data_IF_198871995448
#
_entry.id   IF_198871995448
#
_cell.length_a   1.000
_cell.length_b   1.000
_cell.length_c   1.000
_cell.angle_alpha   90.00
_cell.angle_beta   90.00
_cell.angle_gamma   90.00
#
_symmetry.space_group_name_H-M   'P 1'
#
loop_
_entity.id
_entity.type
_entity.pdbx_description
1 polymer ?
#
# COMPACT_ATOMS: atom_id res chain seq x y z
N UNK A 1 15.70 2.93 -0.70
CA UNK A 1 15.23 4.01 0.18
C UNK A 1 14.36 3.07 1.13
N UNK A 2 14.19 4.09 2.35
CA UNK A 2 13.07 3.35 3.59
C UNK A 2 11.56 3.76 3.19
N UNK A 3 11.32 2.64 3.19
CA UNK A 3 9.62 2.61 2.94
C UNK A 3 8.95 3.10 4.45
N UNK A 4 9.64 3.29 5.82
CA UNK A 4 9.38 3.27 6.62
C UNK A 4 8.53 4.53 7.41
N UNK A 5 9.07 5.81 6.28
CA UNK A 5 8.72 6.85 6.45
C UNK A 5 7.74 7.54 5.48
N UNK A 6 6.93 7.43 4.30
CA UNK A 6 6.31 7.66 3.38
C UNK A 6 5.86 8.46 3.64
N UNK A 7 5.57 9.74 3.01
CA UNK A 7 4.64 10.81 2.92
C UNK A 7 3.96 11.17 1.75
N UNK A 8 3.08 11.91 1.56
CA UNK A 8 2.55 11.87 0.22
C UNK A 8 1.53 10.91 -0.59
N UNK A 9 1.54 11.23 -2.04
CA UNK A 9 0.90 10.45 -2.81
C UNK A 9 1.66 8.90 -3.40
N UNK A 10 0.99 7.85 -2.90
CA UNK A 10 2.04 6.43 -3.47
C UNK A 10 0.55 6.04 -4.59
N UNK A 11 1.11 6.02 -5.41
CA UNK A 11 0.35 5.07 -6.90
C UNK A 11 -0.40 4.01 -6.33
N UNK A 12 -1.48 3.83 -6.39
CA UNK A 12 -1.42 1.49 -6.90
C UNK A 12 -1.60 1.31 -7.84
N UNK A 13 -0.54 1.25 -8.67
CA UNK A 13 -0.58 0.85 -10.15
C UNK A 13 -1.26 -0.05 -10.74
N UNK A 14 -1.66 0.29 -11.94
CA UNK A 14 -2.38 -1.04 -12.47
C UNK A 14 -0.97 -1.89 -13.36
N UNK A 15 -1.78 -3.02 -13.55
CA UNK A 15 -0.72 -3.87 -14.15
C UNK A 15 -1.09 -3.92 -15.80
N UNK A 16 -0.83 -3.25 -16.83
CA UNK A 16 -0.96 -3.61 -18.24
C UNK A 16 -0.70 -4.76 -18.58
N UNK A 17 -1.89 -5.39 -19.39
CA UNK A 17 -1.66 -6.71 -19.86
C UNK A 17 -2.28 -6.30 -21.81
N UNK A 18 -1.26 -7.60 -22.08
CA UNK A 18 -1.81 -7.29 -24.01
C UNK A 18 -3.10 -8.39 -24.18
N UNK A 19 -3.27 -8.36 -25.37
CA UNK A 19 -5.03 -8.56 -25.64
C UNK A 19 -4.75 -10.46 -24.97
N UNK A 20 -3.76 -10.55 -24.99
CA UNK A 20 -3.93 -12.36 -24.82
C UNK A 20 -3.56 -12.84 -23.73
N UNK A 21 -3.66 -11.61 -22.76
CA UNK A 21 -3.49 -11.46 -21.22
C UNK A 21 -2.54 -11.86 -20.81
N UNK A 22 -0.71 -11.89 -21.07
CA UNK A 22 0.14 -11.66 -20.94
C UNK A 22 0.70 -10.21 -20.47
N UNK A 23 1.41 -9.96 -19.78
CA UNK A 23 2.21 -8.74 -18.94
C UNK A 23 2.77 -8.10 -20.26
N UNK A 24 2.07 -6.54 -20.26
CA UNK A 24 2.91 -5.81 -21.04
C UNK A 24 3.99 -4.79 -20.41
N UNK A 25 4.75 -5.49 -20.34
CA UNK A 25 6.28 -4.71 -19.50
C UNK A 25 6.58 -3.40 -20.69
N UNK A 26 6.07 -3.29 -21.79
CA UNK A 26 6.46 -1.86 -22.70
C UNK A 26 5.91 -0.41 -21.86
N UNK A 27 4.41 -1.42 -21.84
CA UNK A 27 3.74 -0.30 -21.37
C UNK A 27 3.36 0.10 -19.57
N UNK A 28 3.72 -0.92 -19.23
CA UNK A 28 4.28 -0.83 -17.50
C UNK A 28 5.27 0.37 -17.41
N UNK A 29 6.52 -0.01 -18.11
CA UNK A 29 7.99 0.67 -18.15
C UNK A 29 6.79 1.95 -18.24
N UNK A 30 6.37 2.89 -19.13
CA UNK A 30 5.66 3.90 -19.81
C UNK A 30 4.96 4.58 -18.32
N UNK A 31 4.19 3.36 -17.88
CA UNK A 31 3.10 4.00 -16.64
C UNK A 31 4.43 4.23 -15.67
N UNK A 32 5.39 3.64 -15.48
CA UNK A 32 6.43 3.69 -14.30
C UNK A 32 6.64 5.73 -14.41
N UNK A 33 7.61 5.60 -15.46
CA UNK A 33 7.94 6.84 -16.05
C UNK A 33 7.21 8.05 -16.02
N UNK A 34 5.80 8.08 -16.09
CA UNK A 34 4.82 8.81 -16.05
C UNK A 34 4.46 9.52 -15.11
N UNK A 35 4.63 8.15 -14.09
CA UNK A 35 4.32 8.60 -12.69
C UNK A 35 5.55 9.41 -11.69
N UNK A 36 6.88 9.03 -12.27
CA UNK A 36 7.87 9.41 -11.66
C UNK A 36 8.39 11.17 -12.45
N UNK A 37 7.91 11.16 -13.59
CA UNK A 37 7.51 12.78 -14.34
C UNK A 37 6.86 14.02 -13.52
N UNK A 38 5.82 12.59 -13.08
CA UNK A 38 4.42 13.66 -11.98
C UNK A 38 4.62 13.39 -11.04
N UNK A 39 5.77 13.61 -10.01
CA UNK A 39 6.16 13.45 -8.73
C UNK A 39 5.31 12.63 -7.99
N UNK A 40 5.12 11.94 -8.46
CA UNK A 40 4.43 9.91 -7.12
C UNK A 40 5.95 9.76 -6.03
N UNK A 41 5.27 9.89 -5.28
CA UNK A 41 6.19 9.94 -4.09
C UNK A 41 6.63 8.33 -3.55
N UNK A 42 5.76 7.59 -4.06
CA UNK A 42 6.19 6.19 -3.87
C UNK A 42 5.66 5.47 -4.89
N UNK A 43 5.86 4.37 -5.36
CA UNK A 43 4.95 2.86 -6.32
C UNK A 43 4.79 2.08 -5.35
N UNK A 44 3.48 1.60 -5.41
CA UNK A 44 2.74 0.44 -5.13
C UNK A 44 2.06 -0.33 -6.35
N UNK A 45 2.82 -1.63 -6.43
CA UNK A 45 2.66 -2.62 -7.44
C UNK A 45 1.72 -3.87 -7.00
N UNK A 46 1.15 -4.40 -7.75
CA UNK A 46 0.62 -5.64 -6.84
C UNK A 46 -0.53 -6.27 -6.24
N UNK A 47 -0.73 -4.76 -5.93
CA UNK A 47 -2.04 -4.41 -4.74
C UNK A 47 -3.26 -4.64 -5.65
N UNK A 48 -4.55 -4.78 -5.40
CA UNK A 48 -5.84 -4.97 -6.08
C UNK A 48 -5.73 -4.38 -7.26
N UNK A 49 -5.55 -3.36 -7.44
CA UNK A 49 -5.54 -2.30 -8.71
C UNK A 49 -4.76 -2.85 -10.16
N UNK A 50 -3.39 -3.58 -8.87
CA UNK A 50 -2.72 -3.99 -9.77
C UNK A 50 -2.51 -5.70 -10.43
N UNK A 51 -4.13 -5.86 -9.60
CA UNK A 51 -4.63 -7.17 -10.09
C UNK A 51 -4.01 -8.63 -9.59
N UNK A 52 -3.12 -8.51 -8.76
CA UNK A 52 -2.23 -9.17 -8.71
C UNK A 52 -3.04 -11.35 -8.04
N UNK A 53 -4.12 -10.73 -8.08
CA UNK A 53 -4.88 -11.96 -7.65
C UNK A 53 -5.24 -13.07 -8.70
N UNK A 54 -4.81 -12.50 -10.17
CA UNK A 54 -5.30 -13.06 -11.64
C UNK A 54 -4.14 -13.47 -12.12
N UNK A 55 -2.99 -13.32 -11.43
CA UNK A 55 -1.54 -13.32 -12.00
C UNK A 55 -1.03 -14.32 -11.08
N UNK A 56 -0.03 -15.24 -11.96
CA UNK A 56 0.92 -16.08 -11.44
C UNK A 56 1.81 -15.85 -10.35
N UNK A 57 2.40 -16.56 -9.98
CA UNK A 57 3.57 -15.87 -8.70
C UNK A 57 4.73 -15.67 -9.64
N UNK A 58 4.89 -16.45 -11.30
CA UNK A 58 6.26 -16.22 -11.85
C UNK A 58 5.90 -14.62 -12.56
N UNK A 59 4.50 -14.48 -12.97
CA UNK A 59 4.42 -12.84 -13.12
C UNK A 59 4.30 -11.66 -12.02
N UNK A 60 3.97 -12.06 -10.94
CA UNK A 60 3.93 -11.46 -9.67
C UNK A 60 5.89 -10.71 -9.77
N UNK A 61 6.58 -11.87 -9.92
CA UNK A 61 7.92 -11.63 -9.47
C UNK A 61 8.91 -11.05 -10.58
N UNK A 62 7.97 -11.40 -11.53
CA UNK A 62 8.14 -10.25 -13.28
C UNK A 62 7.85 -8.95 -13.16
N UNK A 63 6.87 -8.61 -12.40
CA UNK A 63 6.43 -7.40 -12.50
C UNK A 63 7.32 -6.67 -11.45
N UNK A 64 7.26 -7.05 -10.13
CA UNK A 64 8.04 -6.88 -9.25
C UNK A 64 9.94 -6.56 -9.90
N UNK A 65 10.34 -7.79 -10.42
CA UNK A 65 11.79 -7.08 -10.52
C UNK A 65 11.96 -5.69 -11.72
N UNK A 66 11.33 -5.97 -12.72
CA UNK A 66 10.93 -4.91 -14.04
C UNK A 66 10.43 -3.98 -13.11
N UNK A 67 9.85 -3.64 -12.29
CA UNK A 67 9.65 -2.27 -11.48
C UNK A 67 10.54 -1.65 -10.54
N UNK A 68 11.17 -2.52 -10.13
CA UNK A 68 12.52 -2.47 -9.05
C UNK A 68 13.88 -1.94 -10.11
N UNK A 69 14.09 -2.47 -10.67
CA UNK A 69 14.77 -2.08 -12.25
C UNK A 69 14.70 -0.61 -12.72
N UNK A 70 13.17 -0.87 -13.57
CA UNK A 70 13.07 0.50 -14.09
C UNK A 70 12.66 1.60 -12.71
N UNK A 71 12.28 1.65 -11.99
CA UNK A 71 12.43 3.11 -10.85
C UNK A 71 13.53 3.34 -10.28
N UNK A 72 15.02 2.20 -10.34
CA UNK A 72 15.94 2.58 -10.33
C UNK A 72 16.21 3.50 -8.37
N UNK A 73 15.52 2.86 -7.83
CA UNK A 73 15.73 3.80 -6.45
C UNK A 73 15.58 5.47 -6.78
N UNK A 74 14.55 5.80 -7.36
CA UNK A 74 14.25 6.87 -7.31
C UNK A 74 13.62 7.48 -6.60
N UNK A 75 12.25 6.68 -6.16
CA UNK A 75 11.17 6.52 -5.21
C UNK A 75 11.10 5.22 -4.62
N UNK A 76 10.14 5.02 -3.66
CA UNK A 76 10.55 3.67 -2.99
C UNK A 76 9.71 3.05 -3.60
N UNK A 77 9.42 1.61 -4.16
CA UNK A 77 8.66 0.72 -4.63
C UNK A 77 8.09 -0.10 -3.93
N UNK A 78 6.64 -0.23 -3.46
CA UNK A 78 6.11 -1.08 -2.41
C UNK A 78 5.28 -2.49 -3.05
N UNK A 79 5.24 -3.38 -2.87
CA UNK A 79 4.50 -4.38 -3.00
C UNK A 79 3.32 -4.89 -2.67
N UNK A 80 2.58 -5.26 -3.00
CA UNK A 80 1.17 -6.04 -2.07
C UNK A 80 1.71 -7.93 -2.18
N UNK A 81 2.18 -8.39 -1.07
CA UNK A 81 2.60 -9.64 -0.74
C UNK A 81 1.16 -10.46 -0.39
N UNK A 82 -0.23 -9.88 0.02
CA UNK A 82 -1.21 -10.31 0.99
C UNK A 82 -1.67 -11.41 -0.01
N UNK A 83 -1.83 -12.19 1.21
CA UNK A 83 -3.06 -13.77 0.53
C UNK A 83 -4.01 -14.14 1.79
N UNK A 84 -5.08 -15.15 1.52
CA UNK A 84 -5.62 -15.26 2.57
C UNK A 84 -5.24 -16.83 2.81
N UNK A 85 -3.98 -16.80 2.59
CA UNK A 85 -3.10 -18.11 3.38
C UNK A 85 -1.54 -17.59 3.89
N UNK A 86 -1.45 -17.63 5.29
CA UNK A 86 -0.20 -17.12 5.70
C UNK A 86 0.86 -17.62 5.36
N UNK A 87 1.12 -19.05 4.93
CA UNK A 87 2.49 -19.18 4.34
C UNK A 87 2.32 -18.97 2.83
N UNK A 88 1.36 -18.68 2.28
CA UNK A 88 1.85 -18.19 0.65
C UNK A 88 2.28 -16.69 1.04
N UNK A 89 1.91 -15.99 1.61
CA UNK A 89 2.19 -14.30 2.13
C UNK A 89 3.58 -14.40 2.63
N UNK A 90 3.75 -15.32 3.44
CA UNK A 90 4.94 -15.56 4.06
C UNK A 90 6.38 -15.36 2.59
N UNK A 91 5.98 -16.99 1.82
CA UNK A 91 6.72 -17.01 0.39
C UNK A 91 6.67 -15.69 0.15
N UNK A 92 5.50 -15.26 -0.71
CA UNK A 92 5.76 -14.26 -1.42
C UNK A 92 6.54 -12.58 -1.23
N UNK A 93 6.48 -12.34 0.35
CA UNK A 93 7.00 -11.53 1.22
C UNK A 93 8.36 -11.20 0.62
N UNK A 94 8.62 -12.89 1.34
CA UNK A 94 9.72 -13.06 1.07
C UNK A 94 11.24 -13.01 -0.33
N UNK A 95 10.02 -13.57 -1.36
CA UNK A 95 10.18 -13.60 -3.00
C UNK A 95 10.48 -11.97 -3.00
N UNK A 96 9.91 -11.13 -2.89
CA UNK A 96 9.52 -9.83 -3.24
C UNK A 96 10.89 -8.64 -2.35
N UNK A 97 11.33 -9.29 -0.93
CA UNK A 97 12.32 -8.82 -0.35
C UNK A 97 13.35 -9.02 -0.83
N UNK A 98 13.74 -10.16 -1.29
CA UNK A 98 14.52 -10.58 -2.62
C UNK A 98 14.77 -10.23 -3.76
N UNK A 99 14.41 -9.48 -4.31
CA UNK A 99 13.77 -8.72 -5.68
C UNK A 99 13.89 -7.25 -5.30
N UNK A 100 14.30 -7.25 -4.19
CA UNK A 100 14.71 -5.80 -3.54
C UNK A 100 13.50 -4.40 -3.87
N UNK A 101 12.00 -4.89 -3.48
CA UNK A 101 11.58 -3.75 -2.79
C UNK A 101 11.68 -3.21 -1.67
N UNK A 102 10.71 -1.88 -1.52
CA UNK A 102 11.72 -0.98 -0.39
C UNK A 102 10.40 -1.21 0.79
N UNK A 103 9.40 -1.72 0.44
CA UNK A 103 8.56 -2.33 1.57
C UNK A 103 7.26 -3.15 0.94
N UNK A 104 6.07 -3.87 1.50
CA UNK A 104 5.14 -4.36 1.47
C UNK A 104 4.15 -4.49 2.00
N UNK A 105 2.69 -4.07 1.26
CA UNK A 105 1.31 -4.16 1.51
C UNK A 105 0.68 -5.56 1.71
N UNK A 106 0.36 -5.53 3.24
CA UNK A 106 0.21 -6.90 3.61
C UNK A 106 -1.71 -6.76 3.64
N UNK A 107 -2.28 -7.64 3.05
CA UNK A 107 -4.07 -6.87 3.10
C UNK A 107 -4.74 -8.48 4.14
N UNK A 108 -5.95 -7.96 4.91
CA UNK A 108 -6.82 -9.28 5.78
C UNK A 108 -6.78 -10.50 4.64
N UNK A 109 -6.66 -11.56 5.62
CA UNK A 109 -7.19 -13.01 5.15
C UNK A 109 -8.88 -13.16 4.77
N UNK A 110 -8.68 -12.73 3.34
CA UNK A 110 -10.64 -12.50 2.67
C UNK A 110 -10.63 -13.95 2.50
N UNK A 111 -12.26 -13.97 2.26
CA UNK A 111 -12.82 -14.92 2.33
C UNK A 111 -13.08 -16.03 3.08
N UNK A 112 -12.01 -16.77 3.28
CA UNK A 112 -11.87 -17.66 4.61
C UNK A 112 -12.31 -16.91 6.29
N UNK A 113 -11.96 -15.88 6.34
CA UNK A 113 -11.96 -14.69 7.07
C UNK A 113 -11.47 -15.58 7.99
N UNK A 114 -10.80 -14.73 9.32
CA UNK A 114 -10.46 -15.60 10.78
C UNK A 114 -11.11 -14.37 12.19
N UNK A 115 -10.68 -14.91 12.77
CA UNK A 115 -11.14 -14.05 14.04
C UNK A 115 -9.82 -13.30 14.35
N UNK A 116 -9.88 -12.32 16.10
CA UNK A 116 -8.59 -11.40 16.32
C UNK A 116 -7.76 -11.93 16.29
N UNK A 117 -7.62 -12.94 16.86
CA UNK A 117 -6.24 -13.54 17.50
C UNK A 117 -5.57 -14.05 15.76
N UNK A 118 -6.17 -14.72 15.02
CA UNK A 118 -5.46 -15.14 13.97
C UNK A 118 -5.17 -14.09 13.40
N UNK A 119 -6.05 -12.92 12.89
CA UNK A 119 -5.25 -11.83 12.47
C UNK A 119 -4.57 -11.06 12.45
N UNK A 120 -4.05 -10.97 13.85
CA UNK A 120 -2.73 -10.40 14.57
C UNK A 120 -1.44 -11.14 14.08
N UNK A 121 -1.93 -13.23 14.54
CA UNK A 121 -0.99 -13.86 14.02
C UNK A 121 -0.72 -14.00 12.84
N UNK A 122 -1.77 -13.59 12.06
CA UNK A 122 -1.30 -13.61 10.23
C UNK A 122 -0.42 -12.68 10.41
N UNK A 123 -0.78 -11.36 10.19
CA UNK A 123 0.37 -10.27 9.54
C UNK A 123 1.64 -10.08 10.72
N UNK A 124 1.54 -10.28 11.79
CA UNK A 124 3.21 -10.64 12.70
C UNK A 124 3.78 -11.97 12.38
N UNK A 125 3.29 -12.89 11.52
CA UNK A 125 4.20 -14.11 11.09
C UNK A 125 4.43 -13.61 9.98
N UNK A 126 4.20 -13.14 8.59
CA UNK A 126 4.80 -12.14 8.41
C UNK A 126 5.66 -11.33 8.18
N UNK A 127 5.62 -10.50 9.58
CA UNK A 127 6.35 -9.15 9.72
C UNK A 127 7.49 -9.88 10.28
N UNK A 128 7.72 -10.97 11.53
CA UNK A 128 8.85 -11.78 11.64
C UNK A 128 10.10 -12.02 10.86
N UNK A 129 9.26 -12.22 9.54
CA UNK A 129 9.36 -13.45 8.60
C UNK A 129 10.67 -12.39 7.61
N UNK A 130 9.82 -11.03 7.64
CA UNK A 130 10.89 -10.04 6.63
C UNK A 130 11.48 -9.02 7.16
N UNK A 131 12.35 -8.12 6.53
CA UNK A 131 13.38 -7.52 7.57
C UNK A 131 12.82 -6.25 6.24
N UNK A 132 12.14 -6.01 6.11
CA UNK A 132 11.84 -4.58 5.03
C UNK A 132 10.38 -4.37 5.84
N UNK A 133 9.99 -2.65 5.66
CA UNK A 133 8.82 -2.51 6.25
C UNK A 133 7.48 -2.74 5.67
N UNK A 134 6.30 -3.36 6.70
CA UNK A 134 4.85 -4.07 6.10
C UNK A 134 4.00 -3.01 6.22
N UNK A 135 3.47 -2.22 5.73
CA UNK A 135 2.09 -2.07 5.87
C UNK A 135 0.76 -2.82 5.82
N UNK A 136 -0.05 -2.67 6.63
CA UNK A 136 -1.71 -3.49 7.06
C UNK A 136 -2.49 -2.37 6.07
N UNK A 137 -3.34 -3.46 5.39
CA UNK A 137 -4.39 -3.19 4.55
C UNK A 137 -5.41 -3.47 5.22
N UNK A 138 -6.56 -2.55 4.94
CA UNK A 138 -7.88 -2.53 6.11
C UNK A 138 -8.57 -1.84 4.72
N UNK A 139 -9.54 -3.13 4.16
CA UNK A 139 -10.37 -3.23 3.33
C UNK A 139 -11.81 -3.78 2.78
N UNK A 140 -12.79 -3.85 4.24
CA UNK A 140 -13.72 -4.65 4.34
C UNK A 140 -14.45 -5.22 3.44
N UNK A 141 -15.01 -3.26 2.89
CA UNK A 141 -15.82 -3.67 1.28
C UNK A 141 -15.23 -4.76 0.16
N UNK A 142 -14.24 -5.81 0.37
CA UNK A 142 -13.75 -6.34 -0.50
C UNK A 142 -13.25 -7.83 0.42
N UNK A 143 -12.97 -7.78 1.52
CA UNK A 143 -12.34 -8.72 1.78
C UNK A 143 -13.56 -9.83 2.91
N UNK A 144 -14.84 -8.63 3.35
CA UNK A 144 -15.53 -8.97 4.36
C UNK A 144 -15.20 -9.17 5.74
N UNK A 145 -13.93 -8.89 6.15
CA UNK A 145 -13.29 -9.19 7.21
C UNK A 145 -12.81 -7.28 7.90
N UNK A 146 -12.94 -6.91 8.93
CA UNK A 146 -11.95 -5.75 9.49
C UNK A 146 -10.56 -5.92 10.27
N UNK A 147 -9.85 -5.21 10.59
CA UNK A 147 -9.02 -5.05 11.44
C UNK A 147 -9.16 -4.35 12.26
N UNK A 148 -9.33 -5.21 13.67
CA UNK A 148 -10.05 -4.63 14.99
C UNK A 148 -9.04 -3.80 15.59
N UNK A 149 -9.40 -2.59 15.91
CA UNK A 149 -8.79 -1.79 16.82
C UNK A 149 -7.97 -2.30 17.77
N UNK A 150 -8.16 -3.22 18.56
CA UNK A 150 -7.21 -4.25 19.30
C UNK A 150 -5.90 -5.02 18.48
N UNK A 151 -6.49 -5.30 17.44
CA UNK A 151 -5.31 -5.76 16.45
C UNK A 151 -4.52 -4.79 15.85
N UNK A 152 -5.19 -3.38 15.52
CA UNK A 152 -3.76 -2.30 15.35
C UNK A 152 -3.15 -2.12 16.67
N UNK A 153 -4.08 -1.81 17.36
CA UNK A 153 -3.25 -1.39 18.96
C UNK A 153 -1.58 -2.60 19.26
N UNK A 154 -2.03 -3.96 18.86
CA UNK A 154 -0.81 -5.07 19.13
C UNK A 154 0.32 -4.26 18.11
N UNK A 155 -0.57 -4.71 16.81
CA UNK A 155 0.38 -4.24 15.70
C UNK A 155 0.95 -2.95 15.57
N UNK A 156 0.94 -1.99 15.99
CA UNK A 156 1.13 -0.86 15.69
C UNK A 156 2.61 -0.57 16.19
N UNK A 157 2.68 -1.34 17.63
CA UNK A 157 4.02 -1.37 18.59
C UNK A 157 5.19 -2.34 17.68
N UNK A 158 5.01 -3.01 16.64
CA UNK A 158 5.70 -4.15 15.88
C UNK A 158 6.74 -3.10 15.02
N UNK A 159 8.03 -3.82 15.52
CA UNK A 159 9.14 -2.62 14.67
C UNK A 159 9.14 -2.85 13.54
N UNK A 160 8.34 -3.94 13.00
CA UNK A 160 8.87 -4.40 11.30
C UNK A 160 7.26 -3.26 10.43
N UNK A 161 6.02 -3.33 11.58
CA UNK A 161 4.85 -2.98 10.54
C UNK A 161 4.98 -1.19 10.96
N UNK A 162 4.69 -0.28 9.83
CA UNK A 162 5.33 0.78 9.88
C UNK A 162 3.79 1.54 9.12
N UNK A 163 2.77 0.83 9.38
CA UNK A 163 1.79 1.59 9.00
C UNK A 163 0.53 0.94 8.59
N UNK A 164 -0.76 2.11 8.52
CA UNK A 164 -2.00 0.83 7.81
C UNK A 164 -2.25 1.74 6.61
N UNK A 165 -2.67 0.96 5.83
CA UNK A 165 -3.69 1.83 4.06
C UNK A 165 -5.29 1.63 5.00
N UNK A 166 -5.60 2.34 5.36
CA UNK A 166 -7.20 2.59 5.25
C UNK A 166 -8.29 2.90 4.50
N UNK A 167 -8.71 1.77 4.42
CA UNK A 167 -9.77 1.82 2.99
C UNK A 167 -11.39 1.27 2.71
N UNK A 168 -11.99 1.35 4.65
CA UNK A 168 -12.80 0.80 4.98
C UNK A 168 -14.15 1.91 4.46
N UNK A 169 -13.60 3.33 4.15
CA UNK A 169 -14.73 4.45 3.42
C UNK A 169 -15.07 5.28 5.31
N UNK A 170 -14.72 4.68 6.89
CA UNK A 170 -14.89 4.77 7.86
C UNK A 170 -14.10 5.93 8.53
N UNK A 171 -14.44 7.09 8.50
CA UNK A 171 -13.98 8.28 9.58
C UNK A 171 -13.94 7.81 11.10
N UNK A 172 -14.76 7.37 11.99
CA UNK A 172 -15.65 6.84 13.08
C UNK A 172 -14.11 5.68 13.12
N UNK A 173 -13.86 4.62 12.12
CA UNK A 173 -12.88 3.68 12.71
C UNK A 173 -11.84 4.39 12.17
N UNK A 174 -11.45 5.43 11.49
CA UNK A 174 -10.16 6.18 10.98
C UNK A 174 -9.88 6.52 12.34
N UNK A 175 -10.67 7.34 13.23
CA UNK A 175 -10.59 8.24 14.23
C UNK A 175 -10.44 7.71 16.04
N UNK A 176 -10.45 6.34 15.42
CA UNK A 176 -10.21 5.48 16.46
C UNK A 176 -8.89 4.65 16.34
N UNK A 177 -8.21 4.65 15.59
CA UNK A 177 -6.87 3.99 15.44
C UNK A 177 -5.74 4.91 15.17
N UNK A 178 -6.19 6.28 15.42
CA UNK A 178 -5.37 7.46 14.56
C UNK A 178 -4.70 7.57 15.79
N UNK A 179 -5.45 6.90 17.40
CA UNK A 179 -4.21 7.34 18.63
C UNK A 179 -3.16 6.50 18.70
N UNK A 180 -3.07 5.54 17.80
CA UNK A 180 -1.65 4.82 17.79
C UNK A 180 -1.07 5.14 16.43
N UNK A 181 -1.39 5.89 16.07
CA UNK A 181 -0.24 6.69 15.09
C UNK A 181 0.77 7.35 15.82
N UNK A 182 2.09 7.34 15.49
CA UNK A 182 3.47 7.63 15.99
C UNK A 182 4.11 7.78 14.78
N UNK A 183 5.48 8.50 14.70
CA UNK A 183 6.55 8.61 13.61
C UNK A 183 7.00 7.12 13.17
N UNK A 184 6.79 6.08 13.84
CA UNK A 184 6.79 4.41 13.61
C UNK A 184 5.75 4.09 12.77
N UNK A 185 4.83 4.41 12.56
CA UNK A 185 3.21 4.04 12.49
C UNK A 185 2.43 4.98 11.89
N UNK A 186 2.18 4.88 10.46
CA UNK A 186 1.55 5.94 9.87
C UNK A 186 0.37 5.13 9.47
N UNK A 187 -0.59 6.37 9.03
CA UNK A 187 -1.68 6.00 8.11
C UNK A 187 -1.57 6.50 6.81
N UNK A 188 -2.30 5.54 5.66
CA UNK A 188 -2.60 6.34 4.68
C UNK A 188 -4.16 5.90 4.66
N UNK A 189 -4.57 7.33 3.51
CA UNK A 189 -5.95 6.71 2.72
C UNK A 189 -6.18 5.68 1.69
N UNK A 190 -7.10 5.06 2.04
CA UNK A 190 -7.25 4.07 1.28
C UNK A 190 -8.40 4.32 -0.31
N UNK A 191 -8.52 5.68 0.17
CA UNK A 191 -10.26 6.18 -0.63
C UNK A 191 -9.52 7.16 -1.09
N UNK A 192 -9.52 7.66 -2.23
CA UNK A 192 -9.55 9.19 -2.83
C UNK A 192 -10.50 10.27 -2.49
N UNK A 193 -11.72 9.73 -2.46
CA UNK A 193 -12.63 11.03 -1.71
C UNK A 193 -13.13 11.49 -0.61
N UNK A 194 -11.83 10.59 0.53
CA UNK A 194 -11.69 11.15 1.90
C UNK A 194 -9.97 11.63 2.33
N UNK A 195 -9.24 11.59 1.33
CA UNK A 195 -7.47 11.83 1.69
C UNK A 195 -7.97 13.09 2.87
N UNK A 196 -8.33 14.13 2.51
CA UNK A 196 -8.44 15.54 3.47
C UNK A 196 -8.87 14.89 4.93
N UNK A 197 -10.12 14.87 4.64
CA UNK A 197 -10.65 14.41 6.48
C UNK A 197 -9.86 13.17 6.87
N UNK A 198 -8.85 12.12 5.87
CA UNK A 198 -7.77 11.31 6.77
C UNK A 198 -6.53 12.17 7.16
N UNK A 199 -6.46 13.20 6.60
CA UNK A 199 -5.06 13.71 6.45
C UNK A 199 -5.11 14.59 7.80
N UNK A 200 -6.72 15.12 8.52
CA UNK A 200 -7.01 16.00 9.42
C UNK A 200 -6.91 15.13 10.50
N UNK A 201 -7.13 13.72 9.82
CA UNK A 201 -6.96 12.92 11.42
C UNK A 201 -5.90 12.13 11.46
N UNK A 202 -4.36 12.60 10.85
CA UNK A 202 -2.90 12.57 10.99
C UNK A 202 -2.40 11.55 9.84
N UNK A 203 -3.82 11.38 8.64
CA UNK A 203 -2.62 10.64 7.69
C UNK A 203 -1.35 11.41 7.03
N UNK A 204 -0.55 10.79 6.92
CA UNK A 204 0.67 11.15 5.97
C UNK A 204 0.25 11.22 4.52
N UNK A 205 -0.82 10.55 4.13
CA UNK A 205 -1.42 10.87 2.73
C UNK A 205 -2.32 9.59 2.22
N UNK A 206 -1.98 9.36 0.81
CA UNK A 206 -3.23 8.09 -0.17
C UNK A 206 -2.33 7.23 -0.78
N UNK A 207 -2.96 5.79 -0.82
CA UNK A 207 -2.26 5.10 -1.53
C UNK A 207 -3.25 5.26 -2.62
N UNK A 208 -3.44 5.96 -3.65
CA UNK A 208 -4.56 6.41 -4.45
C UNK A 208 -4.80 5.62 -5.65
N UNK A 209 -5.78 5.31 -6.19
CA UNK A 209 -6.49 4.89 -7.65
C UNK A 209 -6.12 5.70 -8.22
N UNK A 210 -7.29 6.72 -8.32
CA UNK A 210 -7.28 8.35 -9.16
C UNK A 210 -5.24 8.69 -9.68
N UNK A 211 -4.58 8.57 -8.49
CA UNK A 211 -3.15 8.97 -8.92
C UNK A 211 -2.81 8.03 -10.26
N UNK A 212 -3.34 7.17 -10.86
CA UNK A 212 -3.24 6.25 -11.89
C UNK A 212 -2.95 7.45 -13.38
N UNK A 213 -4.28 8.73 -13.29
CA UNK A 213 -4.48 9.00 -14.12
C UNK A 213 -4.14 10.60 -14.05
N UNK A 214 -4.11 11.45 -12.72
CA UNK A 214 -3.83 12.09 -12.24
C UNK A 214 -2.87 12.31 -10.93
N UNK A 215 -1.30 11.82 -11.35
CA UNK A 215 -0.76 12.12 -10.47
C UNK A 215 -0.29 13.08 -9.88
N UNK A 216 -0.14 14.55 -10.43
CA UNK A 216 0.44 15.76 -9.86
C UNK A 216 -0.39 16.18 -8.95
N UNK A 217 -1.92 15.82 -9.79
CA UNK A 217 -2.88 16.73 -9.00
C UNK A 217 -3.42 16.26 -7.54
N UNK A 218 -3.04 14.45 -7.67
CA UNK A 218 -3.35 13.84 -5.97
C UNK A 218 -2.21 14.03 -4.91
N UNK A 219 -0.74 14.59 -5.61
CA UNK A 219 0.56 15.11 -5.45
C UNK A 219 0.00 16.19 -4.67
N UNK A 220 -0.02 17.03 -5.41
CA UNK A 220 -0.23 18.52 -5.18
C UNK A 220 -1.28 18.96 -3.95
N UNK A 221 -2.26 18.37 -3.89
CA UNK A 221 -3.40 18.04 -2.65
C UNK A 221 -2.90 17.98 -1.66
N UNK A 222 -1.91 16.58 -1.78
CA UNK A 222 -1.50 16.02 -0.51
C UNK A 222 -0.75 17.25 0.34
N UNK A 223 0.19 17.51 -0.54
CA UNK A 223 1.64 18.33 -0.53
C UNK A 223 1.49 19.98 0.33
N UNK A 224 0.03 19.86 -0.75
CA UNK A 224 -0.62 21.67 -0.23
C UNK A 224 -1.35 21.52 1.28
N UNK A 225 -1.32 20.27 1.81
CA UNK A 225 -2.01 19.90 2.86
C UNK A 225 -1.08 20.07 4.25
N UNK A 226 -0.39 19.24 3.74
CA UNK A 226 0.94 18.91 4.58
C UNK A 226 1.68 20.31 4.80
N UNK A 227 1.59 21.14 3.63
CA UNK A 227 2.48 22.54 3.72
C UNK A 227 1.53 23.53 4.67
N UNK A 228 0.37 23.10 4.87
CA UNK A 228 -0.66 23.72 5.64
C UNK A 228 -1.73 24.53 5.28
N UNK A 229 -1.23 24.86 3.59
CA UNK A 229 -2.23 25.50 2.60
C UNK A 229 -3.61 24.65 2.39
N UNK A 230 -4.39 24.52 3.17
CA UNK A 230 -5.52 23.86 2.85
C UNK A 230 -6.39 24.61 1.46
N UNK A 231 -6.16 25.63 1.47
CA UNK A 231 -7.30 26.19 0.16
C UNK A 231 -6.88 25.54 -1.13
N UNK A 232 -5.15 25.49 -1.61
CA UNK A 232 -5.13 25.07 -2.66
C UNK A 232 -5.19 23.27 -2.69
N UNK A 233 -5.45 23.16 -1.35
CA UNK A 233 -5.35 21.26 -1.45
C UNK A 233 -6.95 20.87 -1.63
N UNK A 234 -7.78 21.93 -2.15
CA UNK A 234 -9.01 21.47 -1.89
C UNK A 234 -9.36 22.03 -3.30
N UNK A 235 -8.59 22.96 -4.27
CA UNK A 235 -8.78 23.18 -5.75
C UNK A 235 -8.38 21.32 -6.48
#
# INVERSE_FOLDING_TARGET
MNARHIQGSIVALITPFHPDGSVNFEKLGELIDFHLANQTDAILILGTTGESSTMTHEEDDAVCAYTVERVAGRVPVIAGSGSNCTETMVEKSLSFERLGVDGLLLITPYYNKTNEEGMYLHFKTVADAVHIPCILYNVPGRTGCSISENVVRRLSVHPNIVGIKEASGSLSYATKIARYLSDDFLMYSGNDDIVLPMMALGSSGVISVAANILPREIHDMVWNYLRGDRAAALE
#
